data_IF_396783457612
#
_entry.id   IF_396783457612
#
_cell.length_a   1.000
_cell.length_b   1.000
_cell.length_c   1.000
_cell.angle_alpha   90.00
_cell.angle_beta   90.00
_cell.angle_gamma   90.00
#
_symmetry.space_group_name_H-M   'P 1'
#
loop_
_entity.id
_entity.type
_entity.pdbx_description
1 polymer ?
#
# COMPACT_ATOMS: atom_id res chain seq x y z
N UNK A 1 -9.20 -3.99 36.20
CA UNK A 1 -7.80 -3.86 35.24
C UNK A 1 -8.44 -2.71 33.84
N UNK A 2 -7.72 -1.45 33.73
CA UNK A 2 -8.18 -0.78 32.56
C UNK A 2 -7.36 -1.53 30.88
N UNK A 3 -7.94 -1.69 29.65
CA UNK A 3 -7.39 -2.06 28.99
C UNK A 3 -6.21 -1.09 27.89
N UNK A 4 -5.42 -1.56 28.31
CA UNK A 4 -4.01 -1.36 28.03
C UNK A 4 -4.33 -1.13 26.54
N UNK A 5 -4.07 0.21 25.74
CA UNK A 5 -4.12 1.38 24.75
C UNK A 5 -3.63 0.23 23.46
N UNK A 6 -2.68 -0.90 23.94
CA UNK A 6 -2.26 -2.00 22.68
C UNK A 6 -3.00 -3.02 22.36
N UNK A 7 -4.05 -3.08 23.04
CA UNK A 7 -5.39 -4.35 22.38
C UNK A 7 -6.71 -3.51 21.95
N UNK A 8 -6.36 -2.26 21.82
CA UNK A 8 -7.13 -1.36 20.86
C UNK A 8 -7.33 -2.28 19.16
N UNK A 9 -8.74 -2.19 18.65
CA UNK A 9 -8.51 -2.75 17.27
C UNK A 9 -8.41 -2.05 16.21
N UNK A 10 -7.57 -0.47 16.77
CA UNK A 10 -6.47 0.27 16.16
C UNK A 10 -5.57 0.16 15.58
N UNK A 11 -5.03 -0.42 16.82
CA UNK A 11 -3.49 -1.24 16.85
C UNK A 11 -2.94 -2.92 16.09
N UNK A 12 -4.20 -3.93 16.30
CA UNK A 12 -4.65 -4.62 15.45
C UNK A 12 -4.86 -4.65 13.95
N UNK A 13 -5.76 -3.76 13.83
CA UNK A 13 -6.16 -3.49 12.27
C UNK A 13 -4.37 -2.63 11.51
N UNK A 14 -3.34 -2.03 12.54
CA UNK A 14 -2.61 -1.17 11.78
C UNK A 14 -1.45 -2.31 12.05
N UNK A 15 -1.36 -3.06 12.53
CA UNK A 15 -0.79 -4.36 13.01
C UNK A 15 -1.22 -5.16 11.51
N UNK A 16 -2.49 -5.65 11.08
CA UNK A 16 -2.31 -6.55 9.65
C UNK A 16 -2.17 -5.80 8.82
N UNK A 17 -2.35 -4.50 8.24
CA UNK A 17 -2.38 -3.79 7.39
C UNK A 17 -0.62 -3.84 7.19
N UNK A 18 0.36 -4.05 7.72
CA UNK A 18 1.77 -3.51 7.80
C UNK A 18 2.02 -5.26 7.74
N UNK A 19 1.37 -6.28 8.22
CA UNK A 19 1.32 -7.63 8.03
C UNK A 19 1.26 -7.89 6.45
N UNK A 20 0.04 -7.41 5.56
CA UNK A 20 -0.18 -7.57 4.49
C UNK A 20 0.98 -6.91 3.56
N UNK A 21 1.91 -6.03 3.68
CA UNK A 21 2.75 -5.48 3.28
C UNK A 21 4.17 -6.28 4.01
N UNK A 22 4.05 -7.29 4.45
CA UNK A 22 5.20 -8.12 4.61
C UNK A 22 6.56 -6.85 5.29
N UNK A 23 6.05 -6.11 6.52
CA UNK A 23 6.78 -4.76 7.01
C UNK A 23 6.47 -5.43 8.22
N UNK A 24 5.74 -6.41 9.03
CA UNK A 24 5.79 -6.54 10.72
C UNK A 24 6.90 -7.41 10.94
N UNK A 25 7.48 -7.20 12.31
CA UNK A 25 8.35 -8.03 13.03
C UNK A 25 7.73 -8.95 13.69
N UNK A 26 7.51 -9.98 13.15
CA UNK A 26 7.41 -11.08 13.53
C UNK A 26 8.38 -12.05 14.32
N UNK A 27 8.00 -12.82 15.44
CA UNK A 27 9.24 -12.68 16.11
C UNK A 27 9.68 -14.54 16.08
N UNK A 28 8.49 -15.30 15.48
CA UNK A 28 8.87 -16.99 14.92
C UNK A 28 9.44 -16.87 13.83
N UNK A 29 10.77 -17.43 13.62
CA UNK A 29 11.23 -18.09 12.43
C UNK A 29 10.47 -18.06 10.71
N UNK A 30 9.25 -18.96 10.87
CA UNK A 30 8.20 -19.34 10.02
C UNK A 30 7.76 -17.39 9.95
N UNK A 31 7.45 -16.62 10.49
CA UNK A 31 6.96 -15.58 10.45
C UNK A 31 8.01 -14.22 9.70
N UNK A 32 9.03 -14.45 10.19
CA UNK A 32 10.21 -14.05 9.42
C UNK A 32 10.39 -13.98 8.17
N UNK A 33 9.95 -15.79 7.40
CA UNK A 33 10.43 -16.15 6.19
C UNK A 33 9.36 -15.83 5.27
N UNK A 34 8.27 -15.86 6.22
CA UNK A 34 6.18 -15.33 5.42
C UNK A 34 6.88 -14.32 4.90
N UNK A 35 7.07 -13.19 5.60
CA UNK A 35 7.10 -11.71 5.54
C UNK A 35 8.66 -11.18 4.48
N UNK A 36 9.78 -11.87 4.39
CA UNK A 36 10.60 -11.81 3.41
C UNK A 36 10.26 -11.97 1.92
N UNK A 37 9.43 -13.11 2.62
CA UNK A 37 8.43 -13.93 0.64
C UNK A 37 7.70 -12.61 0.36
N UNK A 38 6.67 -12.37 1.01
CA UNK A 38 5.95 -10.91 0.74
C UNK A 38 6.25 -10.19 -0.19
N UNK A 39 7.33 -9.21 0.81
CA UNK A 39 8.88 -8.18 0.27
C UNK A 39 9.09 -8.50 -1.27
N UNK A 40 10.01 -9.63 -1.19
CA UNK A 40 10.45 -10.34 -2.38
C UNK A 40 9.47 -9.71 -3.62
N UNK A 41 8.25 -10.79 -3.11
CA UNK A 41 6.83 -11.05 -4.11
C UNK A 41 6.30 -9.40 -4.97
N UNK A 42 6.61 -8.69 -3.61
CA UNK A 42 6.07 -7.13 -4.01
C UNK A 42 7.13 -6.31 -5.19
N UNK A 43 8.64 -6.24 -4.99
CA UNK A 43 9.63 -5.62 -5.53
C UNK A 43 9.30 -6.64 -6.91
N UNK A 44 9.28 -8.03 -6.94
CA UNK A 44 9.42 -8.61 -8.49
C UNK A 44 7.80 -8.14 -9.19
N UNK A 45 6.75 -7.83 -8.67
CA UNK A 45 5.59 -7.56 -9.60
C UNK A 45 5.65 -6.39 -9.52
N UNK A 46 6.42 -4.77 -8.97
CA UNK A 46 6.63 -4.04 -9.42
C UNK A 46 7.48 -3.59 -10.61
N UNK A 47 8.68 -4.66 -10.64
CA UNK A 47 9.61 -4.57 -11.44
C UNK A 47 8.57 -4.82 -13.10
N UNK A 48 7.67 -5.90 -12.88
CA UNK A 48 6.93 -6.04 -13.63
C UNK A 48 5.97 -5.31 -14.34
N UNK A 49 5.60 -4.71 -13.63
CA UNK A 49 4.92 -3.52 -13.46
C UNK A 49 4.98 -2.38 -14.20
N UNK A 50 6.10 -1.89 -13.84
CA UNK A 50 7.04 -0.77 -14.69
C UNK A 50 7.47 -1.33 -15.77
N UNK A 51 7.93 -2.57 -16.30
CA UNK A 51 8.09 -3.24 -17.82
C UNK A 51 6.76 -3.12 -18.66
N UNK A 52 5.62 -3.19 -17.98
CA UNK A 52 4.45 -3.66 -18.39
C UNK A 52 4.18 -1.96 -19.07
N UNK A 53 4.09 -0.88 -18.21
CA UNK A 53 3.63 0.65 -19.02
C UNK A 53 4.78 1.05 -19.01
N UNK A 54 6.39 0.90 -19.40
CA UNK A 54 6.75 1.38 -20.39
C UNK A 54 6.54 1.14 -21.30
N UNK A 55 6.66 -0.52 -21.69
CA UNK A 55 6.54 -1.14 -23.31
C UNK A 55 4.65 -0.45 -23.59
N UNK A 56 4.06 -0.16 -22.95
CA UNK A 56 2.42 0.80 -23.29
C UNK A 56 3.05 2.20 -23.93
N UNK A 57 3.74 2.92 -23.17
CA UNK A 57 4.28 4.38 -23.66
C UNK A 57 5.56 4.34 -24.92
N UNK A 58 5.82 2.96 -25.18
CA UNK A 58 6.65 2.59 -26.23
C UNK A 58 5.37 2.45 -26.97
N UNK A 59 4.16 1.87 -27.47
CA UNK A 59 3.67 1.62 -28.35
C UNK A 59 2.34 2.83 -28.56
N UNK A 60 2.22 3.37 -27.63
CA UNK A 60 1.37 4.67 -27.88
C UNK A 60 2.51 6.21 -28.32
N UNK A 61 3.53 6.14 -28.79
CA UNK A 61 4.50 7.23 -28.99
C UNK A 61 4.05 8.32 -30.26
N UNK A 62 2.77 7.99 -31.26
CA UNK A 62 2.86 8.13 -32.60
C UNK A 62 1.10 8.69 -32.07
N UNK A 63 0.24 9.12 -30.85
CA UNK A 63 -0.60 9.45 -30.47
C UNK A 63 -0.78 10.19 -29.15
N UNK A 64 -0.85 12.03 -29.76
CA UNK A 64 -0.69 12.75 -27.98
C UNK A 64 -1.13 12.46 -26.70
N UNK A 65 -2.65 12.09 -27.54
CA UNK A 65 -3.67 11.91 -26.07
C UNK A 65 -3.24 10.80 -24.96
N UNK A 66 -3.12 9.65 -25.69
CA UNK A 66 -2.43 8.24 -25.16
C UNK A 66 -1.10 8.00 -24.63
N UNK A 67 -0.57 9.14 -25.25
CA UNK A 67 0.94 9.20 -24.70
C UNK A 67 0.58 9.91 -23.71
N UNK A 68 0.27 11.32 -22.97
CA UNK A 68 0.32 11.64 -22.00
C UNK A 68 -0.41 10.89 -20.67
N UNK A 69 -1.54 10.58 -21.59
CA UNK A 69 -2.24 8.97 -20.71
C UNK A 69 -1.53 8.60 -20.32
N UNK A 70 -0.82 7.77 -20.83
CA UNK A 70 0.35 6.51 -20.46
C UNK A 70 1.12 6.89 -19.74
N UNK A 71 2.06 7.93 -19.77
CA UNK A 71 2.89 9.09 -19.38
C UNK A 71 2.62 9.21 -17.57
N UNK A 72 1.43 9.32 -17.38
CA UNK A 72 0.80 9.97 -16.12
C UNK A 72 0.83 8.67 -15.38
N UNK A 73 0.47 7.64 -15.82
CA UNK A 73 0.75 6.00 -15.51
C UNK A 73 2.12 5.63 -14.71
N UNK A 74 3.08 6.04 -16.12
CA UNK A 74 4.37 5.52 -15.73
C UNK A 74 4.87 6.51 -14.43
N UNK A 75 4.73 7.92 -14.56
CA UNK A 75 4.46 8.51 -13.45
C UNK A 75 4.12 8.24 -11.85
N UNK A 76 3.25 7.43 -11.82
CA UNK A 76 2.14 7.15 -10.54
C UNK A 76 2.69 5.64 -10.40
N UNK A 77 2.97 4.78 -10.93
CA UNK A 77 4.05 3.47 -10.76
C UNK A 77 5.68 4.03 -10.39
N UNK A 78 6.06 4.50 -11.04
CA UNK A 78 7.47 5.31 -10.71
C UNK A 78 7.20 5.79 -9.17
N UNK A 79 6.69 6.66 -8.54
CA UNK A 79 6.43 7.65 -7.22
C UNK A 79 6.04 5.86 -6.36
N UNK A 80 4.85 5.27 -6.66
CA UNK A 80 5.13 4.31 -5.74
C UNK A 80 5.88 3.14 -5.78
N UNK A 81 6.81 2.73 -7.00
CA UNK A 81 8.74 1.92 -6.44
C UNK A 81 9.25 2.74 -6.04
N UNK A 82 9.21 3.97 -6.05
CA UNK A 82 10.18 4.91 -5.13
C UNK A 82 9.84 4.77 -3.82
N UNK A 83 8.48 5.25 -3.29
CA UNK A 83 8.08 4.57 -2.18
C UNK A 83 8.29 3.33 -1.86
N UNK A 84 8.10 2.42 -2.14
CA UNK A 84 8.72 0.66 -1.79
C UNK A 84 10.00 0.98 -1.79
N UNK A 85 10.87 1.25 -2.47
CA UNK A 85 12.28 1.10 -1.99
C UNK A 85 12.55 1.81 -1.28
N UNK A 86 12.30 3.31 -0.75
CA UNK A 86 12.54 4.05 0.00
C UNK A 86 11.91 3.58 1.87
N UNK A 87 10.67 2.69 1.30
CA UNK A 87 10.70 2.04 2.70
C UNK A 87 11.33 0.81 3.02
N UNK A 88 11.62 -0.17 1.85
CA UNK A 88 12.49 -1.46 2.20
C UNK A 88 14.28 -0.69 2.67
N UNK A 89 14.97 0.21 1.98
CA UNK A 89 15.71 0.31 2.48
C UNK A 89 15.74 0.89 3.92
N UNK A 90 14.52 1.60 4.25
CA UNK A 90 14.87 1.83 5.82
C UNK A 90 13.54 1.25 7.09
N UNK A 91 13.70 -0.16 6.55
CA UNK A 91 12.51 -1.75 7.17
C UNK A 91 13.23 -1.73 8.38
N UNK A 92 14.33 -1.30 8.67
CA UNK A 92 15.06 -1.95 9.89
C UNK A 92 14.61 -0.68 10.84
N UNK A 93 15.18 0.27 10.43
CA UNK A 93 14.64 2.02 11.24
C UNK A 93 13.32 1.49 11.48
N UNK A 94 12.49 1.39 10.58
CA UNK A 94 10.89 1.45 10.80
C UNK A 94 10.37 0.44 11.83
N UNK A 95 10.93 -0.71 12.10
CA UNK A 95 10.78 -2.32 12.65
C UNK A 95 11.28 -1.62 14.13
N UNK A 96 12.61 -1.52 14.09
CA UNK A 96 13.07 -0.32 15.37
C UNK A 96 12.09 0.79 16.17
N UNK A 97 11.74 1.21 15.36
CA UNK A 97 10.67 2.67 15.74
C UNK A 97 9.38 2.11 16.20
N UNK A 98 8.67 0.90 15.50
CA UNK A 98 7.57 0.50 15.89
C UNK A 98 7.69 -0.48 17.33
N UNK A 99 9.13 -1.18 17.65
CA UNK A 99 9.43 -2.03 18.66
C UNK A 99 9.49 -1.03 19.96
N UNK A 100 10.03 0.35 19.31
CA UNK A 100 10.33 1.39 20.48
C UNK A 100 9.19 1.45 21.21
N UNK A 101 8.00 1.98 20.68
CA UNK A 101 6.61 3.09 20.12
C UNK A 101 5.72 1.55 21.13
N UNK A 102 5.81 0.27 20.71
CA UNK A 102 5.11 -0.61 21.61
C UNK A 102 6.23 -0.66 23.19
N UNK A 103 6.94 -0.71 23.02
CA UNK A 103 7.50 -0.58 24.67
C UNK A 103 7.70 0.54 25.46
N UNK A 104 7.61 1.69 24.51
CA UNK A 104 7.04 3.33 25.81
C UNK A 104 5.58 3.35 25.86
N UNK A 105 4.99 3.00 24.60
CA UNK A 105 3.89 4.04 24.59
C UNK A 105 2.46 2.31 24.77
N UNK A 106 2.93 1.62 24.06
CA UNK A 106 1.67 0.43 23.83
C UNK A 106 1.23 -0.04 25.26
N UNK A 107 2.56 -0.50 26.39
CA UNK A 107 2.32 -1.12 27.52
C UNK A 107 2.57 -0.55 29.10
N UNK A 108 2.95 0.86 28.14
CA UNK A 108 3.13 1.92 29.97
C UNK A 108 1.26 2.38 30.12
N UNK A 109 1.45 2.58 31.73
CA UNK A 109 0.07 2.47 32.53
C UNK A 109 0.24 4.08 32.08
N UNK A 110 -1.05 4.68 31.63
CA UNK A 110 -1.17 5.70 31.18
C UNK A 110 -1.78 6.43 32.34
N UNK A 111 -1.94 7.48 33.00
CA UNK A 111 -3.16 8.20 33.78
C UNK A 111 -4.39 8.54 32.79
N UNK A 112 -5.34 8.95 33.54
CA UNK A 112 -6.68 8.63 32.36
C UNK A 112 -6.81 9.76 31.37
N UNK A 113 -6.11 10.69 32.03
CA UNK A 113 -5.93 12.10 30.50
C UNK A 113 -4.99 11.15 29.44
N UNK A 114 -4.18 10.90 29.48
CA UNK A 114 -2.94 10.30 28.58
C UNK A 114 -3.65 9.47 27.78
N UNK A 115 -4.03 7.99 28.46
CA UNK A 115 -5.05 7.23 27.71
C UNK A 115 -6.17 7.52 26.80
N UNK A 116 -7.23 9.07 27.50
CA UNK A 116 -7.97 9.32 26.37
C UNK A 116 -7.41 9.84 25.19
N UNK A 117 -6.10 10.86 25.93
CA UNK A 117 -5.60 11.52 24.42
C UNK A 117 -4.91 10.23 23.70
N UNK A 118 -4.40 9.51 23.88
CA UNK A 118 -3.61 8.48 23.22
C UNK A 118 -5.11 7.67 22.53
N UNK A 119 -6.08 7.21 22.70
CA UNK A 119 -7.67 6.80 22.56
C UNK A 119 -8.09 7.70 21.08
N UNK A 120 -7.91 9.04 21.27
CA UNK A 120 -8.11 10.20 20.21
C UNK A 120 -7.54 10.12 19.17
N UNK A 121 -6.13 9.52 19.34
CA UNK A 121 -4.62 9.81 17.89
C UNK A 121 -5.32 8.85 17.72
N UNK A 122 -5.22 7.19 18.33
CA UNK A 122 -5.77 6.40 17.39
C UNK A 122 -6.48 6.18 16.49
N UNK A 123 -7.78 6.75 17.11
CA UNK A 123 -8.83 6.89 16.45
C UNK A 123 -8.68 7.79 15.15
N UNK A 124 -8.18 8.72 15.14
CA UNK A 124 -8.20 9.97 14.00
C UNK A 124 -6.96 9.40 12.89
N UNK A 125 -5.76 8.06 13.15
CA UNK A 125 -4.76 7.63 12.45
C UNK A 125 -5.33 6.62 12.10
N UNK A 126 -6.67 5.44 12.50
CA UNK A 126 -7.45 4.77 11.49
C UNK A 126 -8.32 5.02 10.82
N UNK A 127 -8.71 6.69 11.45
CA UNK A 127 -9.56 7.01 10.08
C UNK A 127 -9.13 7.62 9.15
N UNK A 128 -7.65 8.31 9.24
CA UNK A 128 -6.92 8.25 7.58
C UNK A 128 -6.88 7.43 7.20
N UNK A 129 -5.90 6.12 7.56
CA UNK A 129 -6.05 5.12 6.78
C UNK A 129 -6.88 4.26 6.44
N UNK A 130 -7.89 4.28 6.70
CA UNK A 130 -8.85 3.88 6.28
C UNK A 130 -9.70 4.87 5.34
N UNK A 131 -10.11 5.67 5.10
CA UNK A 131 -10.18 6.93 4.07
C UNK A 131 -8.90 6.61 3.08
N UNK A 132 -7.60 6.28 3.28
CA UNK A 132 -6.76 6.08 1.99
C UNK A 132 -6.83 4.58 1.69
N UNK A 133 -7.58 3.80 1.87
CA UNK A 133 -7.70 2.47 1.41
C UNK A 133 -8.81 2.82 0.93
N UNK A 134 -9.84 3.11 1.28
CA UNK A 134 -11.32 3.03 0.82
C UNK A 134 -11.26 3.86 -0.66
N UNK A 135 -10.39 4.83 -0.78
CA UNK A 135 -10.29 6.06 -2.34
C UNK A 135 -9.47 5.13 -2.83
N UNK A 136 -8.44 4.08 -2.63
CA UNK A 136 -7.63 3.39 -3.55
C UNK A 136 -8.25 2.09 -3.86
N UNK A 137 -9.25 1.78 -3.24
CA UNK A 137 -9.97 0.85 -3.55
C UNK A 137 -11.51 1.06 -4.58
N UNK A 138 -11.62 2.48 -4.38
CA UNK A 138 -12.50 2.76 -5.26
C UNK A 138 -12.04 3.41 -6.57
N UNK A 139 -10.96 3.77 -6.63
CA UNK A 139 -10.35 4.33 -7.82
C UNK A 139 -9.86 2.81 -8.91
N UNK A 140 -9.91 1.49 -7.80
CA UNK A 140 -9.48 0.10 -8.52
C UNK A 140 -10.72 -0.32 -9.55
N UNK A 141 -11.99 -0.30 -8.41
CA UNK A 141 -12.86 -0.49 -9.07
C UNK A 141 -13.82 0.21 -10.23
N UNK A 142 -13.46 1.31 -10.34
CA UNK A 142 -13.88 2.49 -11.32
C UNK A 142 -12.98 2.42 -12.34
N UNK A 143 -11.47 1.95 -12.28
CA UNK A 143 -10.95 1.75 -13.02
C UNK A 143 -11.41 0.35 -14.50
N UNK A 144 -11.73 -0.96 -13.48
CA UNK A 144 -12.18 -2.32 -13.95
C UNK A 144 -13.78 -1.54 -14.66
N UNK A 145 -14.50 -0.86 -13.69
CA UNK A 145 -15.85 -0.65 -14.69
C UNK A 145 -16.17 0.05 -15.77
N UNK A 146 -14.93 0.69 -15.64
CA UNK A 146 -14.75 1.54 -17.66
C UNK A 146 -14.72 0.95 -18.56
N UNK A 147 -13.75 -0.42 -19.00
CA UNK A 147 -14.11 -1.28 -19.77
C UNK A 147 -15.19 -2.08 -19.73
N UNK A 148 -16.23 -2.07 -18.68
CA UNK A 148 -17.30 -3.22 -18.80
C UNK A 148 -18.11 -1.79 -19.28
N UNK A 149 -18.60 -0.72 -18.85
CA UNK A 149 -20.19 0.12 -19.58
C UNK A 149 -19.00 0.84 -20.82
N UNK A 150 -18.19 0.76 -20.92
CA UNK A 150 -17.43 1.38 -22.61
C UNK A 150 -17.80 0.03 -23.67
N UNK A 151 -18.59 0.33 -24.39
CA UNK A 151 -18.82 -0.40 -26.01
C UNK A 151 -17.74 -0.95 -26.12
N UNK A 152 -17.48 -2.21 -26.60
CA UNK A 152 -16.31 -3.00 -27.13
C UNK A 152 -15.66 -1.85 -28.12
N UNK A 153 -14.43 -1.29 -28.36
CA UNK A 153 -13.46 -0.47 -29.39
C UNK A 153 -12.23 -0.85 -29.15
N UNK A 154 -12.26 -2.60 -28.45
CA UNK A 154 -10.99 -3.37 -28.96
C UNK A 154 -11.29 -4.32 -29.92
N UNK A 155 -12.33 -4.14 -30.39
CA UNK A 155 -12.91 -4.80 -31.69
C UNK A 155 -12.17 -4.29 -33.27
N UNK A 156 -12.21 -2.95 -33.14
CA UNK A 156 -11.80 -2.55 -34.25
C UNK A 156 -9.90 -2.27 -34.53
N UNK A 157 -9.55 -2.55 -33.02
CA UNK A 157 -7.92 -2.49 -33.25
C UNK A 157 -7.54 -3.93 -33.85
N UNK A 158 -8.16 -5.22 -33.60
CA UNK A 158 -7.72 -5.97 -33.84
C UNK A 158 -8.59 -6.30 -35.40
N UNK A 159 -8.79 -5.57 -36.14
CA UNK A 159 -9.31 -5.87 -37.14
C UNK A 159 -8.47 -5.06 -37.99
N UNK A 160 -7.92 -3.50 -37.57
CA UNK A 160 -7.14 -2.71 -38.01
C UNK A 160 -5.93 -3.62 -37.71
N UNK A 161 -5.35 -4.68 -37.75
CA UNK A 161 -4.19 -5.61 -37.76
C UNK A 161 -4.57 -6.47 -38.67
N UNK A 162 -4.72 -6.43 -39.78
CA UNK A 162 -5.00 -7.04 -40.62
C UNK A 162 -4.78 -6.39 -42.18
#
# INVERSE_FOLDING_TARGET
>A
MTPTPGDSWAVTLTAAFIRCCGFWAEDTEFGKKVMDIIVKYSVVAILWASAVTVSDLYHCYGDVDKFTYCGLNVLTVGFGSYKLVAFYMKRKMFLDLIYYAKKHFWFCHYDEYGAEMMRKCMRRCVGIILFGVSMSHLTIIIYYIKPLIGKPQYVEISVLYK
#
